data_IF_388136283918
#
_entry.id   IF_388136283918
#
_cell.length_a   1.000
_cell.length_b   1.000
_cell.length_c   1.000
_cell.angle_alpha   90.00
_cell.angle_beta   90.00
_cell.angle_gamma   90.00
#
_symmetry.space_group_name_H-M   'P 1'
#
loop_
_entity.id
_entity.type
_entity.pdbx_description
1 polymer ?
#
# COMPACT_ATOMS: atom_id res chain seq x y z
N UNK A 1 14.16 20.61 9.37
CA UNK A 1 13.27 19.40 10.87
C UNK A 1 11.72 19.20 10.31
N UNK A 2 11.80 18.07 10.35
CA UNK A 2 10.75 17.19 10.15
C UNK A 2 9.33 17.42 10.82
N UNK A 3 8.31 17.07 10.95
CA UNK A 3 7.18 17.88 11.65
C UNK A 3 6.41 16.23 11.46
N UNK A 4 5.58 15.69 12.66
CA UNK A 4 4.89 14.59 12.96
C UNK A 4 3.59 15.00 13.04
N UNK A 5 3.34 14.13 12.00
CA UNK A 5 1.43 14.69 12.63
C UNK A 5 0.85 13.81 13.66
N UNK A 6 0.50 14.35 14.57
CA UNK A 6 -0.67 14.16 15.90
C UNK A 6 -1.73 13.77 15.73
N UNK A 7 -2.60 14.47 15.35
CA UNK A 7 -3.86 14.71 15.16
C UNK A 7 -5.41 14.05 13.97
N UNK A 8 -4.41 13.62 13.00
CA UNK A 8 -4.91 13.04 12.00
C UNK A 8 -5.41 11.52 12.74
N UNK A 9 -7.08 10.94 12.14
CA UNK A 9 -7.30 9.92 12.68
C UNK A 9 -7.65 8.72 11.86
N UNK A 10 -6.49 8.55 10.76
CA UNK A 10 -6.56 7.51 9.50
C UNK A 10 -5.43 7.26 9.31
N UNK A 11 -5.48 6.27 8.85
CA UNK A 11 -4.15 4.75 8.77
C UNK A 11 -4.29 5.13 6.87
N UNK A 12 -2.67 4.59 6.60
CA UNK A 12 -2.72 4.46 4.81
C UNK A 12 -2.05 2.95 5.06
N UNK A 13 -2.86 2.01 4.32
CA UNK A 13 -2.50 0.78 4.17
C UNK A 13 -1.70 0.62 2.88
N UNK A 14 -0.42 0.56 2.53
CA UNK A 14 -0.14 0.21 1.01
C UNK A 14 0.24 -1.40 1.39
N UNK A 15 -0.04 -1.82 0.08
CA UNK A 15 -0.61 -2.95 -0.07
C UNK A 15 -1.35 -4.04 1.00
N UNK A 16 -2.30 -3.73 0.65
CA UNK A 16 -3.67 -3.88 1.23
C UNK A 16 -4.02 -5.49 1.44
N UNK A 17 -3.51 -6.47 0.54
CA UNK A 17 -3.54 -7.53 0.13
C UNK A 17 -5.52 -8.04 0.33
N UNK A 18 -5.47 -9.14 1.16
CA UNK A 18 -7.07 -9.61 1.23
C UNK A 18 -7.84 -8.43 2.57
N UNK A 19 -6.98 -7.59 3.41
CA UNK A 19 -7.79 -6.45 3.73
C UNK A 19 -7.57 -7.12 5.22
N UNK A 20 -6.61 -7.71 5.50
CA UNK A 20 -6.80 -8.11 7.26
C UNK A 20 -6.31 -7.13 8.46
N UNK A 21 -5.17 -6.15 7.76
CA UNK A 21 -4.58 -5.25 8.53
C UNK A 21 -5.86 -3.91 8.54
N UNK A 22 -6.33 -3.87 7.32
CA UNK A 22 -7.17 -2.87 7.22
C UNK A 22 -8.55 -3.07 8.43
N UNK A 23 -9.16 -4.40 8.01
CA UNK A 23 -10.06 -4.59 8.96
C UNK A 23 -9.97 -4.72 10.60
N UNK A 24 -8.69 -4.93 10.63
CA UNK A 24 -7.44 -4.34 12.06
C UNK A 24 -8.07 -3.16 12.53
N UNK A 25 -7.33 -2.17 11.42
CA UNK A 25 -7.59 -0.74 11.72
C UNK A 25 -8.88 -0.15 12.04
N UNK A 26 -9.88 -0.87 11.20
CA UNK A 26 -11.32 -0.15 11.16
C UNK A 26 -11.53 -0.81 12.77
N UNK A 27 -11.44 -1.68 13.10
CA UNK A 27 -11.48 -2.03 14.81
C UNK A 27 -11.39 -1.32 15.47
N UNK A 28 -10.15 -1.17 15.64
CA UNK A 28 -9.53 0.10 16.49
C UNK A 28 -10.11 1.46 16.43
N UNK A 29 -11.06 1.88 15.14
CA UNK A 29 -11.88 3.20 15.43
C UNK A 29 -11.11 3.95 14.24
N UNK A 30 -10.29 3.49 13.27
CA UNK A 30 -9.68 4.72 12.39
C UNK A 30 -10.26 4.44 11.07
N UNK A 31 -9.98 5.79 10.34
CA UNK A 31 -10.26 5.64 8.95
C UNK A 31 -9.38 4.62 8.62
N UNK A 32 -9.56 4.20 7.05
CA UNK A 32 -8.42 3.78 6.23
C UNK A 32 -8.11 4.07 4.85
N UNK A 33 -7.01 4.62 4.49
CA UNK A 33 -7.09 4.46 2.67
C UNK A 33 -6.03 3.21 3.00
N UNK A 34 -6.47 2.53 2.13
CA UNK A 34 -5.98 1.25 1.60
C UNK A 34 -5.73 1.30 -0.13
N UNK A 35 -4.51 0.47 0.08
CA UNK A 35 -4.32 0.61 -1.57
C UNK A 35 -3.65 -0.87 -1.89
N UNK A 36 -3.94 -1.00 -3.43
CA UNK A 36 -3.75 -2.45 -3.81
C UNK A 36 -4.29 -2.69 -4.91
N UNK A 37 -3.35 -2.84 -5.89
CA UNK A 37 -2.94 -3.15 -7.33
C UNK A 37 -3.52 -4.36 -7.92
N UNK A 38 -3.53 -5.85 -7.08
CA UNK A 38 -4.39 -6.78 -7.84
C UNK A 38 -5.62 -6.60 -7.65
N UNK A 39 -6.47 -6.55 -9.45
CA UNK A 39 -8.13 -6.81 -9.19
C UNK A 39 -8.85 -7.22 -8.77
N UNK A 40 -8.53 -8.68 -8.48
CA UNK A 40 -9.12 -9.60 -7.37
C UNK A 40 -9.24 -9.35 -6.11
N UNK A 41 -8.42 -8.86 -5.54
CA UNK A 41 -8.43 -8.17 -4.40
C UNK A 41 -9.00 -7.03 -4.15
N UNK A 42 -8.79 -6.42 -5.55
CA UNK A 42 -9.40 -4.85 -4.71
C UNK A 42 -11.52 -5.47 -4.68
N UNK A 43 -11.52 -6.18 -5.75
CA UNK A 43 -13.09 -6.62 -6.03
C UNK A 43 -13.70 -7.28 -4.38
N UNK A 44 -12.55 -8.41 -3.96
CA UNK A 44 -12.58 -9.08 -2.96
C UNK A 44 -13.35 -8.07 -1.57
N UNK A 45 -12.51 -7.23 -1.72
CA UNK A 45 -12.20 -6.01 -1.07
C UNK A 45 -13.29 -5.25 -0.62
N UNK A 46 -14.11 -4.32 -1.73
CA UNK A 46 -14.94 -3.66 -2.40
C UNK A 46 -16.11 -4.63 -1.56
N UNK A 47 -16.20 -5.53 -1.72
CA UNK A 47 -17.30 -6.43 -1.00
C UNK A 47 -16.99 -6.96 0.46
N UNK A 48 -16.10 -7.04 1.19
CA UNK A 48 -15.77 -7.14 1.97
C UNK A 48 -16.03 -5.85 2.89
N UNK A 49 -15.87 -5.26 2.33
CA UNK A 49 -15.88 -3.55 3.07
C UNK A 49 -17.09 -2.63 2.86
N UNK A 50 -17.95 -3.04 2.26
CA UNK A 50 -19.14 -2.51 1.70
C UNK A 50 -19.98 -1.35 2.59
N UNK A 51 -19.96 -1.98 3.79
CA UNK A 51 -20.67 -1.02 5.09
C UNK A 51 -19.62 0.34 5.49
N UNK A 52 -18.27 0.05 5.56
CA UNK A 52 -17.28 0.67 5.85
C UNK A 52 -17.00 1.85 4.63
N UNK A 53 -16.78 1.61 3.41
CA UNK A 53 -16.75 2.13 2.04
C UNK A 53 -18.12 3.26 2.52
N UNK A 54 -19.65 2.35 2.61
CA UNK A 54 -20.91 3.40 2.79
C UNK A 54 -20.75 4.34 3.40
N UNK A 55 -20.01 4.46 4.62
CA UNK A 55 -19.96 5.12 5.80
C UNK A 55 -18.47 6.12 6.30
N UNK A 56 -17.72 6.11 4.61
CA UNK A 56 -16.00 6.74 4.50
C UNK A 56 -15.42 6.25 5.28
N UNK A 57 -15.50 5.33 6.29
CA UNK A 57 -14.71 4.21 7.11
C UNK A 57 -13.12 4.00 6.16
N UNK A 58 -13.21 3.24 4.53
CA UNK A 58 -12.42 2.87 4.57
C UNK A 58 -12.77 3.93 2.61
N UNK A 59 -11.58 3.88 2.70
CA UNK A 59 -11.45 3.97 0.55
C UNK A 59 -10.35 3.32 0.30
N UNK A 60 -10.40 2.88 -0.90
CA UNK A 60 -9.90 1.37 -1.08
C UNK A 60 -9.44 1.98 -2.85
N UNK A 61 -7.68 1.98 -3.38
CA UNK A 61 -7.23 3.22 -4.56
C UNK A 61 -6.65 1.25 -5.20
N UNK A 62 -7.60 1.29 -6.17
CA UNK A 62 -7.19 0.40 -6.96
C UNK A 62 -5.91 0.69 -8.06
N UNK A 63 -4.39 0.70 -7.21
CA UNK A 63 -3.07 1.11 -7.63
C UNK A 63 -2.16 0.62 -7.55
N UNK A 64 -1.07 0.73 -8.16
CA UNK A 64 0.04 0.84 -7.45
C UNK A 64 0.74 1.69 -6.56
N UNK A 65 1.59 1.03 -5.69
CA UNK A 65 2.84 2.64 -5.17
C UNK A 65 4.15 2.05 -5.95
N UNK A 66 4.47 3.19 -6.16
CA UNK A 66 5.95 3.29 -6.92
C UNK A 66 6.55 4.41 -6.65
N UNK A 67 7.88 4.10 -6.93
CA UNK A 67 9.02 5.67 -7.70
C UNK A 67 8.43 6.90 -8.29
N UNK A 68 8.05 6.55 -9.01
CA UNK A 68 7.55 7.15 -9.83
C UNK A 68 5.45 7.21 -10.32
N UNK A 69 4.53 7.85 -11.14
CA UNK A 69 3.78 7.73 -11.15
C UNK A 69 3.55 7.30 -12.48
N UNK A 70 2.39 6.50 -12.93
CA UNK A 70 2.06 6.22 -14.25
C UNK A 70 1.71 4.40 -14.49
N UNK A 71 1.67 4.18 -15.79
CA UNK A 71 1.71 2.71 -16.10
C UNK A 71 2.83 1.87 -15.47
N UNK A 72 2.87 0.83 -15.03
CA UNK A 72 3.77 -0.42 -14.63
C UNK A 72 3.00 -1.93 -14.83
N UNK A 73 3.77 -2.24 -15.00
CA UNK A 73 3.41 -3.92 -15.18
C UNK A 73 3.46 -4.36 -13.90
N UNK A 74 2.62 -5.32 -13.25
CA UNK A 74 2.37 -5.95 -12.40
C UNK A 74 1.72 -7.38 -12.70
N UNK A 75 2.63 -8.23 -11.72
CA UNK A 75 2.67 -9.75 -12.13
C UNK A 75 1.92 -10.14 -10.58
N UNK A 76 0.82 -10.81 -10.77
CA UNK A 76 -0.10 -11.63 -10.33
C UNK A 76 0.32 -12.94 -10.40
N UNK A 77 0.86 -13.25 -8.61
CA UNK A 77 0.83 -14.91 -8.87
C UNK A 77 -0.15 -15.73 -8.55
N UNK A 78 -0.58 -16.65 -9.63
CA UNK A 78 -1.15 -18.00 -9.54
C UNK A 78 -1.79 -18.21 -8.35
N UNK A 79 -1.27 -18.80 -7.37
CA UNK A 79 -0.82 -19.77 -6.76
C UNK A 79 -1.10 -19.05 -5.21
N UNK A 80 -0.26 -17.56 -4.64
CA UNK A 80 -0.14 -17.28 -3.57
C UNK A 80 -0.24 -15.61 -3.86
N UNK A 81 -1.36 -15.06 -3.62
CA UNK A 81 -1.51 -13.44 -3.59
C UNK A 81 -0.55 -12.67 -3.25
N UNK A 82 -0.01 -13.07 -1.49
CA UNK A 82 0.70 -12.25 -1.05
C UNK A 82 2.52 -12.13 -1.82
N UNK A 83 2.57 -13.09 -2.95
CA UNK A 83 3.97 -12.84 -3.77
C UNK A 83 3.60 -11.86 -4.91
N UNK A 84 2.23 -11.58 -4.98
CA UNK A 84 1.77 -10.95 -6.28
C UNK A 84 3.09 -9.14 -6.55
N UNK A 85 3.52 -8.78 -7.09
CA UNK A 85 4.56 -7.72 -7.33
C UNK A 85 4.92 -7.42 -8.53
N UNK A 86 5.28 -5.53 -8.77
CA UNK A 86 6.23 -5.29 -9.90
C UNK A 86 6.89 -5.38 -10.13
N UNK A 87 7.80 -6.52 -9.20
CA UNK A 87 9.30 -7.67 -9.24
C UNK A 87 8.89 -8.86 -10.06
N UNK A 88 8.76 -9.23 -10.95
CA UNK A 88 8.68 -10.42 -11.75
C UNK A 88 9.54 -11.59 -10.98
N UNK A 89 10.44 -11.33 -10.46
CA UNK A 89 11.69 -12.11 -10.03
C UNK A 89 10.85 -12.67 -8.52
N UNK A 90 10.25 -11.52 -7.70
CA UNK A 90 9.48 -12.16 -6.89
C UNK A 90 7.80 -12.54 -7.19
N UNK A 91 7.25 -12.44 -7.90
CA UNK A 91 6.10 -12.70 -8.32
C UNK A 91 5.65 -14.29 -8.98
N UNK A 92 7.31 -14.55 -9.51
CA UNK A 92 7.84 -15.86 -10.41
C UNK A 92 9.01 -17.00 -9.24
N UNK A 93 8.47 -16.39 -7.86
CA UNK A 93 9.74 -17.19 -7.05
C UNK A 93 9.62 -18.33 -6.45
N UNK A 94 10.47 -19.29 -6.64
CA UNK A 94 10.26 -20.87 -6.64
C UNK A 94 9.24 -21.41 -7.93
N UNK A 95 9.80 -20.80 -8.70
CA UNK A 95 9.35 -20.89 -10.41
C UNK A 95 7.72 -21.22 -10.26
N UNK A 96 7.13 -20.65 -9.89
CA UNK A 96 5.41 -20.39 -9.56
C UNK A 96 5.06 -19.72 -10.96
N UNK A 97 3.80 -20.12 -11.18
CA UNK A 97 3.22 -19.25 -12.29
C UNK A 97 2.99 -17.74 -11.80
N UNK A 98 2.79 -17.06 -12.85
CA UNK A 98 2.73 -15.69 -13.15
C UNK A 98 2.24 -14.89 -14.20
N UNK A 99 1.54 -13.79 -14.11
CA UNK A 99 0.52 -13.13 -15.39
C UNK A 99 0.52 -11.90 -15.07
N UNK A 100 1.26 -10.97 -16.36
CA UNK A 100 1.39 -9.68 -16.03
C UNK A 100 0.24 -8.84 -16.26
N UNK A 101 -0.25 -7.92 -15.24
CA UNK A 101 -1.43 -7.02 -15.80
C UNK A 101 -0.45 -5.37 -15.80
N UNK A 102 -1.12 -4.34 -16.78
CA UNK A 102 -1.04 -2.82 -16.47
C UNK A 102 -1.83 -2.46 -15.45
N UNK A 103 -1.13 -1.97 -14.65
CA UNK A 103 -1.88 -1.07 -13.63
C UNK A 103 -1.46 0.27 -13.58
N UNK A 104 -2.35 1.10 -13.12
CA UNK A 104 -1.94 3.04 -12.37
C UNK A 104 -1.30 3.04 -11.47
N UNK A 105 -0.01 3.31 -11.33
CA UNK A 105 0.97 3.62 -10.27
C UNK A 105 0.51 5.09 -9.71
N UNK A 106 0.95 4.89 -8.55
CA UNK A 106 0.58 6.64 -7.73
C UNK A 106 2.12 6.49 -7.05
N UNK A 107 2.42 7.67 -6.37
CA UNK A 107 3.70 8.16 -5.84
C UNK A 107 2.77 8.42 -4.63
N UNK A 108 3.70 7.49 -3.52
CA UNK A 108 3.19 8.37 -1.92
C UNK A 108 2.67 10.44 -1.81
N UNK A 109 3.80 10.66 -2.70
CA UNK A 109 3.77 12.25 -2.74
C UNK A 109 2.20 12.55 -3.09
N UNK A 110 1.98 11.68 -4.45
CA UNK A 110 0.55 12.08 -4.47
C UNK A 110 -1.12 11.23 -3.88
N UNK A 111 -0.45 10.36 -3.00
CA UNK A 111 -1.46 10.46 -2.14
C UNK A 111 -1.84 10.68 -1.09
N UNK A 112 -0.06 11.19 -0.36
CA UNK A 112 -0.50 12.25 0.59
C UNK A 112 -1.30 13.49 0.01
N UNK A 113 -0.92 14.01 -1.31
CA UNK A 113 -1.92 15.35 -1.50
C UNK A 113 -3.27 15.21 -1.59
N UNK A 114 -3.36 13.78 -2.12
CA UNK A 114 -4.72 13.32 -2.26
C UNK A 114 -6.00 13.10 -0.77
N UNK A 115 -5.23 13.08 -0.04
CA UNK A 115 -6.09 12.03 1.34
C UNK A 115 -5.11 13.07 2.59
N UNK A 116 -3.80 13.87 2.68
CA UNK A 116 -3.48 14.28 3.68
C UNK A 116 -2.33 13.46 4.39
N UNK A 117 -1.71 13.35 5.33
CA UNK A 117 -0.49 12.51 5.96
C UNK A 117 -0.86 11.73 6.96
N UNK A 118 -1.33 10.40 6.47
CA UNK A 118 -1.98 9.95 7.66
C UNK A 118 -1.05 9.87 9.16
N UNK A 119 -1.60 9.13 9.98
CA UNK A 119 -1.21 8.97 11.68
C UNK A 119 0.03 7.88 11.38
N UNK A 120 -0.40 6.99 11.15
CA UNK A 120 0.10 5.58 10.51
C UNK A 120 0.21 5.49 9.11
N UNK A 121 1.57 4.82 8.63
CA UNK A 121 1.67 4.43 7.61
C UNK A 121 2.39 2.69 7.50
N UNK A 122 1.94 1.95 6.88
CA UNK A 122 2.00 0.68 6.56
C UNK A 122 2.56 0.79 5.34
N UNK A 123 3.94 -0.28 4.97
CA UNK A 123 4.16 -0.27 3.40
C UNK A 123 4.69 -1.62 3.39
N UNK A 124 4.06 -2.41 2.28
CA UNK A 124 4.49 -3.90 2.28
C UNK A 124 3.75 -3.73 0.98
N UNK A 125 4.28 -3.20 0.17
CA UNK A 125 4.48 -3.36 -1.51
C UNK A 125 4.62 -4.58 -2.19
N UNK A 126 5.37 -5.42 -1.56
CA UNK A 126 6.77 -6.03 -2.25
C UNK A 126 7.75 -5.90 -3.51
N UNK A 127 8.11 -4.91 -2.82
CA UNK A 127 9.56 -4.85 -3.98
C UNK A 127 9.53 -3.42 -4.13
N UNK A 128 8.63 -2.14 -4.21
CA UNK A 128 9.00 -1.07 -3.68
C UNK A 128 8.94 -0.23 -2.74
N UNK A 129 9.21 -1.12 -1.59
CA UNK A 129 9.16 -0.62 -0.23
C UNK A 129 10.45 0.67 0.07
N UNK A 130 11.56 0.38 -0.52
CA UNK A 130 12.82 1.18 -0.79
C UNK A 130 12.49 2.60 -1.45
N UNK A 131 11.74 2.49 -2.43
CA UNK A 131 11.39 3.71 -3.25
C UNK A 131 10.55 4.83 -2.12
N UNK A 132 9.04 3.70 -1.81
CA UNK A 132 8.31 4.69 -1.05
C UNK A 132 8.95 5.11 0.52
N UNK A 133 10.02 4.17 1.08
CA UNK A 133 10.79 5.03 1.71
C UNK A 133 11.71 6.20 1.50
N UNK A 134 12.35 6.43 0.60
CA UNK A 134 13.38 7.02 -0.46
C UNK A 134 12.28 8.88 -0.44
N UNK A 135 10.96 7.91 -0.84
CA UNK A 135 9.88 9.69 -0.77
C UNK A 135 9.70 10.21 0.29
N UNK A 136 8.94 9.08 1.31
CA UNK A 136 9.07 9.52 2.73
C UNK A 136 9.81 10.05 3.23
N UNK A 137 11.29 10.16 3.22
CA UNK A 137 12.10 10.79 3.82
C UNK A 137 12.50 12.03 3.30
N UNK A 138 11.69 12.47 2.03
CA UNK A 138 11.65 13.75 1.30
C UNK A 138 10.31 14.60 1.64
N UNK A 139 9.63 14.00 2.84
CA UNK A 139 8.37 14.90 3.18
C UNK A 139 9.04 15.91 4.25
N UNK A 140 8.50 16.97 4.33
CA UNK A 140 8.68 17.80 5.62
C UNK A 140 7.97 17.51 6.57
N UNK A 141 6.61 17.06 6.21
CA UNK A 141 5.65 16.29 7.55
C UNK A 141 5.36 14.97 7.08
N UNK A 142 5.99 14.17 8.31
CA UNK A 142 5.70 12.82 8.12
C UNK A 142 4.93 12.32 9.20
N UNK A 143 4.48 10.95 8.53
CA UNK A 143 3.10 10.49 9.74
C UNK A 143 4.12 9.46 10.88
N UNK A 144 3.18 9.73 12.32
CA UNK A 144 4.18 9.70 13.85
C UNK A 144 4.76 8.33 13.72
N UNK A 145 3.68 7.22 12.91
CA UNK A 145 4.23 5.89 13.18
C UNK A 145 4.04 5.12 12.07
N UNK A 146 5.07 4.17 11.43
CA UNK A 146 5.57 3.66 10.05
C UNK A 146 6.08 2.07 10.70
N UNK A 147 5.61 1.37 9.65
CA UNK A 147 5.77 0.20 9.76
C UNK A 147 6.15 -0.44 8.50
N UNK A 148 7.01 -1.36 8.21
CA UNK A 148 7.49 -1.63 6.79
C UNK A 148 7.49 -3.58 7.28
N UNK A 149 7.52 -3.99 5.44
CA UNK A 149 7.98 -4.92 5.65
C UNK A 149 9.25 -5.54 5.31
N UNK A 150 10.56 -5.82 5.63
CA UNK A 150 11.68 -6.03 4.97
C UNK A 150 11.94 -7.37 4.28
N UNK A 151 11.63 -7.07 2.98
CA UNK A 151 11.93 -7.58 1.73
C UNK A 151 13.45 -7.87 1.13
N UNK A 152 14.16 -8.53 1.88
CA UNK A 152 15.41 -9.07 1.35
C UNK A 152 16.81 -8.39 1.81
N UNK A 153 16.95 -6.49 1.45
CA UNK A 153 17.64 -6.50 1.39
C UNK A 153 18.31 -4.83 2.59
N UNK A 154 17.44 -5.44 3.30
CA UNK A 154 17.83 -4.12 4.61
C UNK A 154 17.49 -2.54 3.99
N UNK A 155 17.60 -2.30 5.33
CA UNK A 155 17.17 -0.45 4.79
C UNK A 155 17.88 0.28 5.50
N UNK A 156 18.26 1.72 4.50
CA UNK A 156 18.71 2.82 5.11
C UNK A 156 17.92 2.95 5.35
N UNK A 157 17.26 3.18 6.91
CA UNK A 157 16.09 3.72 7.61
C UNK A 157 16.34 5.30 7.95
N UNK A 158 15.11 5.87 7.40
CA UNK A 158 15.10 7.35 7.69
C UNK A 158 15.35 8.12 8.83
#
# INVERSE_FOLDING_TARGET
>A
MSIFVSDSRFIMDLGMNNGDDTAYYLAKGFNVVAVEANPALVAAANTRFAAEIAAKRVTILPNAVAGTAGRVSFFINEANDHWSSMDVGWAGRDDSACHAIEVEALTLGQIFDRFGIPYYLKIDVEGADKDILAQLGRQLIKPLYVSIEDCRFGFEYI
#
